data_IF_610434358173
#
_entry.id   IF_610434358173
#
_cell.length_a   1.000
_cell.length_b   1.000
_cell.length_c   1.000
_cell.angle_alpha   90.00
_cell.angle_beta   90.00
_cell.angle_gamma   90.00
#
_symmetry.space_group_name_H-M   'P 1'
#
loop_
_entity.id
_entity.type
_entity.pdbx_description
1 polymer ?
#
# COMPACT_ATOMS: atom_id res chain seq x y z
N UNK A 1 11.46 27.42 1.69
CA UNK A 1 10.77 28.70 1.68
C UNK A 1 10.33 28.57 3.23
N UNK A 2 9.28 29.59 3.98
CA UNK A 2 8.96 29.28 4.96
C UNK A 2 7.90 30.43 5.12
N UNK A 3 6.25 29.58 5.38
CA UNK A 3 5.45 30.83 5.61
C UNK A 3 5.35 31.87 6.02
N UNK A 4 5.06 32.67 5.46
CA UNK A 4 5.77 34.25 5.88
C UNK A 4 5.08 34.79 7.53
N UNK A 5 3.51 34.36 7.77
CA UNK A 5 3.59 34.70 9.30
C UNK A 5 3.94 33.91 10.47
N UNK A 6 4.13 32.38 10.18
CA UNK A 6 5.08 31.36 11.05
C UNK A 6 6.40 31.82 10.98
N UNK A 7 7.02 32.83 9.80
CA UNK A 7 8.67 32.95 10.20
C UNK A 7 8.42 34.62 10.95
N UNK A 8 7.35 35.39 10.99
CA UNK A 8 7.06 36.38 11.73
C UNK A 8 7.05 36.41 12.86
N UNK A 9 5.38 35.13 13.79
CA UNK A 9 5.37 34.77 15.12
C UNK A 9 5.68 33.29 15.33
N UNK A 10 6.32 32.64 14.45
CA UNK A 10 6.56 31.16 14.89
C UNK A 10 5.48 30.51 15.47
N UNK A 11 5.73 29.92 16.59
CA UNK A 11 4.46 28.95 16.63
C UNK A 11 3.38 29.59 17.65
N UNK A 12 3.58 30.76 17.45
CA UNK A 12 1.91 31.59 17.50
C UNK A 12 1.46 32.28 16.45
N UNK A 13 1.55 31.46 15.23
CA UNK A 13 0.92 31.58 13.77
C UNK A 13 0.41 30.58 13.66
N UNK A 14 -0.24 29.86 14.51
CA UNK A 14 -1.57 28.53 14.26
C UNK A 14 -1.32 28.50 13.05
N UNK A 15 -2.62 27.90 12.58
CA UNK A 15 -2.87 26.80 11.42
C UNK A 15 -3.65 27.62 10.61
N UNK A 16 -4.14 29.12 10.71
CA UNK A 16 -5.37 29.73 10.04
C UNK A 16 -4.39 30.32 8.62
N UNK A 17 -3.29 30.39 8.28
CA UNK A 17 -2.62 30.80 7.26
C UNK A 17 -2.10 29.72 6.42
N UNK A 18 -2.80 28.76 6.93
CA UNK A 18 -2.02 27.34 5.68
C UNK A 18 -2.83 27.57 4.64
N UNK A 19 -1.93 27.31 3.36
CA UNK A 19 -2.74 27.42 2.06
C UNK A 19 -3.05 28.67 1.48
N UNK A 20 -3.41 29.73 2.47
CA UNK A 20 -2.82 31.08 1.86
C UNK A 20 -2.47 32.22 2.04
N UNK A 21 -1.50 31.70 2.73
CA UNK A 21 -0.01 32.69 3.16
C UNK A 21 0.79 32.45 2.24
N UNK A 22 1.63 33.85 1.76
CA UNK A 22 2.62 34.11 0.88
C UNK A 22 4.04 32.56 1.66
N UNK A 23 4.71 32.47 1.01
CA UNK A 23 5.75 31.73 1.00
C UNK A 23 7.31 32.90 0.96
N UNK A 24 7.79 32.98 1.84
CA UNK A 24 9.20 34.02 2.17
C UNK A 24 10.40 32.88 1.74
N UNK A 25 11.12 33.09 0.62
CA UNK A 25 13.02 32.58 0.41
C UNK A 25 13.07 32.59 1.82
N UNK A 26 14.43 31.73 2.12
CA UNK A 26 15.22 31.85 3.44
C UNK A 26 16.43 30.95 3.23
N UNK A 27 17.48 31.24 3.98
CA UNK A 27 18.72 30.24 3.82
C UNK A 27 18.70 29.05 4.35
N UNK A 28 19.45 28.03 3.94
CA UNK A 28 19.59 26.72 4.19
C UNK A 28 19.85 26.83 5.85
N UNK A 29 20.70 27.48 6.14
CA UNK A 29 20.88 27.53 7.30
C UNK A 29 19.56 28.04 8.36
N UNK A 30 19.31 29.05 7.89
CA UNK A 30 17.48 29.62 8.58
C UNK A 30 16.83 28.58 8.98
N UNK A 31 16.45 27.83 7.68
CA UNK A 31 15.51 26.86 7.83
C UNK A 31 15.57 25.25 8.52
N UNK A 32 16.76 25.42 8.53
CA UNK A 32 17.62 23.91 9.31
C UNK A 32 17.21 24.99 11.08
N UNK A 33 18.12 25.96 11.03
CA UNK A 33 17.70 26.23 13.04
C UNK A 33 16.33 26.42 13.07
N UNK A 34 15.02 26.59 12.20
CA UNK A 34 14.13 27.11 11.85
C UNK A 34 13.35 25.51 12.94
N UNK A 35 13.43 24.46 12.31
CA UNK A 35 13.16 23.23 12.30
C UNK A 35 13.75 22.72 13.51
N UNK A 36 14.97 22.86 13.85
CA UNK A 36 15.67 22.25 14.97
C UNK A 36 15.29 22.73 16.38
N UNK A 37 15.07 23.89 15.88
CA UNK A 37 14.39 25.10 17.29
C UNK A 37 13.24 24.54 17.50
N UNK A 38 12.46 24.01 16.78
CA UNK A 38 10.51 23.76 16.51
C UNK A 38 10.79 22.15 17.70
N UNK A 39 11.65 21.13 17.03
CA UNK A 39 11.59 19.93 17.93
C UNK A 39 12.56 19.86 18.91
N UNK A 40 13.06 20.90 19.35
CA UNK A 40 13.64 20.98 20.78
C UNK A 40 12.57 21.74 21.52
N UNK A 41 11.92 22.47 21.00
CA UNK A 41 11.12 23.13 21.88
C UNK A 41 9.57 21.93 22.07
N UNK A 42 9.32 21.86 21.06
CA UNK A 42 7.73 20.65 21.24
C UNK A 42 8.27 19.73 22.50
N UNK A 43 9.93 19.10 22.14
CA UNK A 43 9.85 17.78 23.29
C UNK A 43 10.53 18.54 24.73
N UNK A 44 10.78 19.89 25.11
CA UNK A 44 11.04 20.43 26.16
C UNK A 44 9.76 21.15 26.32
N UNK A 45 8.91 21.00 26.04
CA UNK A 45 7.64 21.47 26.13
C UNK A 45 6.92 20.34 26.73
N UNK A 46 6.39 19.21 26.02
CA UNK A 46 5.50 18.79 25.48
C UNK A 46 5.73 16.92 25.51
N UNK A 47 7.22 16.71 25.56
CA UNK A 47 7.28 15.43 25.18
C UNK A 47 7.69 14.76 23.68
N UNK A 48 9.10 14.47 23.60
CA UNK A 48 8.90 13.35 22.32
C UNK A 48 7.24 12.87 21.62
N UNK A 49 6.74 12.33 22.36
CA UNK A 49 5.36 11.79 22.08
C UNK A 49 4.62 12.85 21.38
N UNK A 50 4.46 14.46 21.38
CA UNK A 50 3.96 15.28 20.92
C UNK A 50 4.42 15.42 19.41
N UNK A 51 5.06 14.50 19.16
CA UNK A 51 6.12 14.87 17.50
C UNK A 51 5.58 13.35 17.21
N UNK A 52 4.81 14.11 16.29
CA UNK A 52 4.25 12.97 15.31
C UNK A 52 5.25 13.10 14.09
N UNK A 53 5.91 11.73 13.81
CA UNK A 53 6.81 11.08 13.02
C UNK A 53 6.68 9.87 12.18
N UNK A 54 4.87 9.46 12.05
CA UNK A 54 4.58 8.03 11.32
C UNK A 54 5.10 8.18 9.92
N UNK A 55 4.66 9.72 8.72
CA UNK A 55 5.19 10.10 7.76
C UNK A 55 5.16 8.71 7.12
N UNK A 56 3.54 8.16 6.69
CA UNK A 56 3.26 7.29 6.20
C UNK A 56 3.54 7.61 4.64
N UNK A 57 3.80 6.58 3.49
CA UNK A 57 3.66 6.65 1.74
C UNK A 57 4.87 5.91 1.74
N UNK A 58 4.70 5.96 0.34
CA UNK A 58 5.76 5.66 -1.02
C UNK A 58 7.49 6.83 -1.24
N UNK A 59 8.16 6.12 -1.28
CA UNK A 59 9.74 6.89 -1.28
C UNK A 59 10.51 6.23 -2.23
N UNK A 60 11.06 6.73 -2.42
CA UNK A 60 12.39 6.43 -3.52
C UNK A 60 12.67 4.93 -2.89
N UNK A 61 13.27 4.24 -3.75
CA UNK A 61 13.99 3.03 -3.27
C UNK A 61 15.53 2.93 -2.99
N UNK A 62 15.69 2.97 -1.48
CA UNK A 62 17.36 3.03 -1.43
C UNK A 62 17.54 2.86 0.01
N UNK A 63 18.36 1.82 0.46
CA UNK A 63 18.85 1.18 1.41
C UNK A 63 19.37 2.62 2.52
N UNK A 64 19.98 3.61 1.96
CA UNK A 64 20.13 4.85 2.55
C UNK A 64 19.59 5.81 2.54
N UNK A 65 19.35 6.45 1.34
CA UNK A 65 18.42 7.68 1.38
C UNK A 65 17.61 7.36 1.33
N UNK A 66 16.97 6.45 2.03
CA UNK A 66 15.11 6.40 1.99
C UNK A 66 14.83 7.76 3.42
N UNK A 67 14.02 8.66 2.62
CA UNK A 67 13.56 9.40 3.73
C UNK A 67 12.99 9.70 5.01
N UNK A 68 12.12 8.29 4.74
CA UNK A 68 11.65 8.10 5.93
C UNK A 68 12.40 7.35 7.18
N UNK A 69 13.26 7.06 7.00
CA UNK A 69 14.14 5.79 7.77
C UNK A 69 15.23 7.26 8.18
N UNK A 70 15.54 7.70 7.32
CA UNK A 70 16.18 9.04 7.64
C UNK A 70 15.97 10.37 8.65
N UNK A 71 14.50 11.01 8.19
CA UNK A 71 13.38 11.21 8.85
C UNK A 71 13.66 10.97 10.93
N UNK A 72 13.21 9.33 10.90
CA UNK A 72 12.79 8.64 11.70
C UNK A 72 14.16 8.45 12.63
N UNK A 73 15.42 8.70 12.25
CA UNK A 73 16.89 8.48 12.69
C UNK A 73 16.80 9.96 13.04
N UNK A 74 16.97 11.10 12.46
CA UNK A 74 16.66 12.40 13.32
C UNK A 74 15.57 12.68 14.61
N UNK A 75 14.19 11.84 14.47
CA UNK A 75 13.73 11.64 15.30
C UNK A 75 14.03 11.30 16.40
N UNK A 76 14.50 10.02 16.55
CA UNK A 76 15.05 9.09 17.43
C UNK A 76 15.88 10.08 17.83
N UNK A 77 17.25 10.72 17.62
CA UNK A 77 18.18 11.37 17.53
C UNK A 77 17.51 12.44 18.62
N UNK A 78 16.55 13.04 18.32
CA UNK A 78 16.34 14.19 19.34
C UNK A 78 14.80 13.56 20.45
N UNK A 79 14.61 12.46 20.74
CA UNK A 79 13.77 11.94 21.86
C UNK A 79 13.32 11.10 21.84
N UNK A 80 12.56 10.63 20.54
CA UNK A 80 11.20 9.77 19.88
C UNK A 80 10.27 10.66 19.55
N UNK A 81 9.21 9.74 18.91
CA UNK A 81 8.26 10.41 18.31
C UNK A 81 6.91 9.69 18.08
N UNK A 82 5.92 10.08 18.10
CA UNK A 82 4.63 9.15 17.69
C UNK A 82 4.20 8.99 16.64
N UNK A 83 4.07 7.37 16.25
CA UNK A 83 4.05 6.83 14.77
C UNK A 83 2.89 5.81 14.38
N UNK A 84 2.30 5.04 13.66
CA UNK A 84 1.51 4.54 13.13
C UNK A 84 1.41 2.65 13.57
N UNK A 85 0.57 2.18 13.42
CA UNK A 85 0.69 0.93 12.50
C UNK A 85 -0.11 0.45 11.65
N UNK A 86 0.13 -0.68 10.76
CA UNK A 86 -0.40 -1.17 9.56
C UNK A 86 -0.14 -0.01 8.37
N UNK A 87 -0.84 -0.23 7.12
CA UNK A 87 -0.93 0.52 6.28
C UNK A 87 -2.07 0.54 5.58
N UNK A 88 -2.16 1.69 4.16
CA UNK A 88 -3.63 1.85 3.30
C UNK A 88 -3.76 0.73 2.23
N UNK A 89 -2.96 -0.48 2.11
CA UNK A 89 -2.86 -1.27 0.89
C UNK A 89 -3.96 -2.00 1.88
N UNK A 90 -3.52 -3.27 3.24
CA UNK A 90 -4.01 -4.24 3.99
C UNK A 90 -4.32 -4.15 5.08
N UNK A 91 -4.89 -2.58 6.17
CA UNK A 91 -5.35 -2.38 6.99
C UNK A 91 -5.99 -3.41 7.81
N UNK A 92 -7.39 -3.77 7.19
CA UNK A 92 -8.16 -4.91 7.70
C UNK A 92 -7.34 -6.67 7.30
N UNK A 93 -6.84 -7.01 5.98
CA UNK A 93 -6.09 -8.18 6.24
C UNK A 93 -5.42 -8.38 6.84
N UNK A 94 -4.17 -7.55 7.00
CA UNK A 94 -2.97 -7.84 8.58
C UNK A 94 -3.74 -8.29 9.81
N UNK A 95 -4.88 -8.02 9.89
CA UNK A 95 -5.02 -7.70 11.50
C UNK A 95 -6.15 -9.27 11.36
N UNK A 96 -6.95 -9.34 10.38
CA UNK A 96 -8.06 -10.60 10.43
C UNK A 96 -7.23 -11.93 10.04
N UNK A 97 -6.07 -11.65 9.24
CA UNK A 97 -5.87 -13.13 8.74
C UNK A 97 -4.80 -13.86 9.76
N UNK A 98 -3.94 -13.45 10.55
CA UNK A 98 -3.02 -14.05 11.84
C UNK A 98 -4.31 -14.81 12.58
N UNK A 99 -5.63 -14.95 12.84
CA UNK A 99 -6.30 -14.86 13.48
C UNK A 99 -7.16 -16.42 12.67
N UNK A 100 -6.93 -16.47 11.34
CA UNK A 100 -7.79 -17.57 10.33
C UNK A 100 -6.31 -18.47 9.83
N UNK A 101 -5.54 -17.89 9.79
CA UNK A 101 -4.69 -18.61 8.52
C UNK A 101 -3.34 -18.83 9.32
N UNK A 102 -3.02 -17.75 10.53
CA UNK A 102 -1.99 -18.09 11.44
C UNK A 102 -0.49 -17.28 11.02
N UNK A 103 -1.14 -16.58 10.08
CA UNK A 103 -0.14 -15.78 9.28
C UNK A 103 -0.38 -13.99 8.69
N UNK A 104 0.66 -13.50 8.20
CA UNK A 104 -0.13 -12.20 7.75
C UNK A 104 -0.76 -12.35 6.11
N UNK A 105 -0.36 -13.29 5.51
CA UNK A 105 -1.00 -13.47 4.04
C UNK A 105 -0.88 -12.88 2.78
N UNK A 106 -0.85 -11.61 2.86
CA UNK A 106 -0.57 -10.30 2.13
C UNK A 106 0.94 -10.23 1.53
N UNK A 107 1.83 -10.03 2.41
CA UNK A 107 3.35 -9.66 2.29
C UNK A 107 4.38 -10.80 2.37
N UNK A 108 3.82 -12.01 1.70
CA UNK A 108 4.63 -13.31 2.02
C UNK A 108 4.81 -13.87 0.37
N UNK A 109 5.41 -14.61 0.86
CA UNK A 109 5.96 -15.45 -0.63
C UNK A 109 5.31 -15.97 -1.26
N UNK A 110 4.87 -16.20 -2.49
CA UNK A 110 3.75 -16.78 -3.22
C UNK A 110 4.10 -18.00 -3.48
N UNK A 111 3.63 -18.75 -4.41
CA UNK A 111 3.99 -20.31 -5.26
C UNK A 111 4.50 -19.74 -6.57
N UNK A 112 5.56 -20.52 -6.57
CA UNK A 112 6.74 -20.28 -7.89
C UNK A 112 5.90 -19.99 -8.85
N UNK A 113 6.30 -19.16 -10.13
CA UNK A 113 6.06 -19.13 -11.47
C UNK A 113 5.86 -20.65 -12.40
N UNK A 114 6.67 -21.66 -11.95
CA UNK A 114 7.28 -22.62 -12.48
C UNK A 114 5.86 -23.65 -12.05
N UNK A 115 5.45 -23.71 -11.17
CA UNK A 115 4.46 -24.49 -10.25
C UNK A 115 3.08 -24.48 -10.95
N UNK A 116 3.38 -23.00 -11.02
CA UNK A 116 1.73 -22.27 -11.51
C UNK A 116 1.62 -22.65 -12.90
N UNK A 117 2.33 -22.26 -13.67
CA UNK A 117 2.77 -22.56 -15.16
C UNK A 117 2.64 -24.07 -15.35
N UNK A 118 2.91 -24.69 -14.35
CA UNK A 118 2.68 -26.23 -14.49
C UNK A 118 1.63 -26.83 -14.38
N UNK A 119 1.14 -26.47 -13.24
CA UNK A 119 -0.37 -26.80 -12.52
C UNK A 119 -1.94 -26.54 -12.45
N UNK A 120 -1.58 -25.22 -13.21
CA UNK A 120 -2.97 -24.39 -13.22
C UNK A 120 -3.70 -24.36 -14.30
N UNK A 121 -5.29 -24.97 -14.21
CA UNK A 121 -6.11 -25.25 -15.86
C UNK A 121 -7.02 -23.69 -15.08
N UNK A 122 -6.86 -22.96 -14.50
CA UNK A 122 -7.73 -21.97 -14.50
C UNK A 122 -7.17 -20.95 -13.53
N UNK A 123 -7.24 -19.38 -13.95
CA UNK A 123 -6.90 -18.59 -13.07
C UNK A 123 -7.88 -17.97 -12.42
N UNK A 124 -8.58 -17.29 -11.64
CA UNK A 124 -9.24 -16.81 -11.11
C UNK A 124 -9.06 -15.09 -10.17
N UNK A 125 -9.31 -13.99 -11.27
CA UNK A 125 -8.77 -12.58 -11.13
C UNK A 125 -9.99 -12.27 -9.80
N UNK A 126 -9.97 -12.17 -8.51
CA UNK A 126 -10.46 -11.52 -7.86
C UNK A 126 -10.46 -10.41 -7.56
N UNK A 127 -11.21 -9.16 -7.99
CA UNK A 127 -10.90 -8.04 -7.29
C UNK A 127 -9.11 -7.31 -8.00
N UNK A 128 -8.57 -8.28 -8.38
CA UNK A 128 -7.03 -7.61 -9.42
C UNK A 128 -6.57 -7.46 -10.46
N UNK A 129 -5.42 -7.19 -10.77
CA UNK A 129 -5.57 -5.97 -12.56
C UNK A 129 -3.87 -6.14 -12.33
N UNK A 130 -3.03 -7.73 -12.01
CA UNK A 130 -1.69 -7.51 -11.53
C UNK A 130 -1.00 -6.76 -12.92
N UNK A 131 -1.62 -6.75 -14.28
CA UNK A 131 -1.34 -6.24 -15.71
C UNK A 131 -0.45 -4.53 -15.14
N UNK A 132 -1.62 -3.90 -14.47
CA UNK A 132 -1.45 -2.33 -14.03
C UNK A 132 -0.56 -2.48 -12.43
N UNK A 133 -1.00 -3.59 -11.82
CA UNK A 133 -0.20 -3.11 -10.53
C UNK A 133 1.04 -3.83 -9.83
N UNK A 134 1.82 -4.45 -10.87
CA UNK A 134 2.84 -5.23 -10.83
C UNK A 134 4.05 -4.56 -11.79
N UNK A 135 3.56 -3.53 -12.32
CA UNK A 135 4.77 -2.36 -13.05
C UNK A 135 5.33 -1.97 -11.54
N UNK A 136 5.19 -1.47 -10.80
CA UNK A 136 5.37 -0.91 -9.11
C UNK A 136 5.84 -2.12 -8.13
N UNK A 137 7.10 -1.42 -7.50
CA UNK A 137 7.52 -2.53 -6.03
C UNK A 137 8.13 -1.88 -5.20
N UNK A 138 7.94 -2.01 -4.13
CA UNK A 138 8.75 -1.64 -2.56
C UNK A 138 10.26 -1.38 -2.81
N UNK A 139 10.67 -2.23 -3.63
CA UNK A 139 12.01 -2.32 -4.10
C UNK A 139 11.85 -1.97 -5.54
N UNK A 140 13.53 -2.22 -6.21
CA UNK A 140 13.03 -2.02 -7.75
C UNK A 140 12.99 -3.11 -8.50
N UNK A 141 11.44 -2.90 -9.01
CA UNK A 141 11.19 -4.24 -10.04
C UNK A 141 11.97 -4.42 -10.94
N UNK A 142 11.85 -6.01 -11.35
CA UNK A 142 12.25 -6.55 -12.77
C UNK A 142 11.65 -7.02 -13.30
N UNK A 143 10.30 -6.66 -13.31
CA UNK A 143 9.09 -6.68 -14.00
C UNK A 143 9.01 -8.28 -14.40
N UNK A 144 8.95 -9.71 -13.35
CA UNK A 144 9.46 -10.75 -13.88
C UNK A 144 7.72 -11.27 -13.80
N UNK A 145 6.74 -10.96 -13.30
CA UNK A 145 5.43 -11.40 -12.97
C UNK A 145 5.01 -11.52 -14.34
N UNK A 146 5.15 -10.45 -15.44
CA UNK A 146 4.91 -10.12 -16.71
C UNK A 146 5.08 -11.48 -17.62
N UNK A 147 6.24 -11.96 -17.48
CA UNK A 147 6.38 -13.24 -18.18
C UNK A 147 5.91 -14.24 -17.62
N UNK A 148 5.63 -14.51 -16.14
CA UNK A 148 5.11 -15.66 -15.61
C UNK A 148 3.04 -15.66 -16.06
N UNK A 149 2.35 -14.06 -16.51
CA UNK A 149 1.41 -14.25 -17.21
C UNK A 149 1.08 -14.25 -18.42
N UNK A 150 2.13 -14.35 -19.21
CA UNK A 150 2.49 -14.90 -20.79
C UNK A 150 2.76 -15.62 -21.12
N UNK A 151 2.91 -17.44 -19.97
CA UNK A 151 3.64 -18.03 -20.30
C UNK A 151 1.95 -18.59 -19.65
N UNK A 152 1.39 -18.02 -19.03
CA UNK A 152 -0.51 -19.02 -18.41
C UNK A 152 -1.32 -18.64 -19.92
N UNK A 153 -0.97 -17.63 -20.29
CA UNK A 153 -1.40 -16.79 -21.98
C UNK A 153 -1.28 -17.68 -22.85
N UNK A 154 -0.08 -18.45 -23.35
CA UNK A 154 0.32 -18.84 -24.32
C UNK A 154 -0.31 -20.63 -24.04
N UNK A 155 -0.30 -21.14 -22.88
CA UNK A 155 -0.82 -21.76 -22.56
C UNK A 155 -2.08 -22.32 -22.57
N UNK A 156 -2.96 -21.05 -22.92
CA UNK A 156 -4.46 -20.99 -23.17
C UNK A 156 -5.09 -21.50 -21.91
N UNK A 157 -4.70 -21.01 -20.65
CA UNK A 157 -5.23 -21.23 -19.09
C UNK A 157 -6.32 -20.12 -19.46
N UNK A 158 -7.68 -20.88 -18.52
CA UNK A 158 -8.84 -19.81 -18.74
C UNK A 158 -8.46 -18.81 -17.60
N UNK A 159 -8.93 -17.53 -17.73
CA UNK A 159 -9.25 -17.07 -16.83
C UNK A 159 -11.17 -16.62 -16.31
N UNK A 160 -11.02 -16.37 -15.01
CA UNK A 160 -12.51 -15.67 -14.93
C UNK A 160 -12.03 -14.38 -14.06
N UNK A 161 -12.65 -12.99 -14.61
CA UNK A 161 -12.05 -11.96 -13.59
C UNK A 161 -13.32 -11.99 -12.78
N UNK A 162 -13.37 -11.58 -11.62
CA UNK A 162 -14.08 -11.08 -10.60
C UNK A 162 -14.31 -9.71 -10.36
N UNK A 163 -14.97 -8.94 -11.06
CA UNK A 163 -14.49 -7.21 -10.90
C UNK A 163 -15.26 -6.42 -11.39
N UNK A 164 -16.16 -5.34 -10.91
CA UNK A 164 -16.92 -4.48 -11.22
C UNK A 164 -16.34 -3.90 -12.51
N UNK A 165 -15.58 -3.39 -13.10
CA UNK A 165 -14.48 -3.04 -14.24
C UNK A 165 -13.69 -4.25 -14.60
N UNK A 166 -13.65 -4.41 -15.99
CA UNK A 166 -12.86 -5.37 -17.10
C UNK A 166 -11.55 -5.25 -16.71
N UNK A 167 -10.71 -5.96 -15.87
CA UNK A 167 -8.90 -5.78 -16.08
C UNK A 167 -8.59 -5.73 -17.18
N UNK A 168 -6.82 -5.11 -17.15
CA UNK A 168 -6.27 -4.57 -18.11
C UNK A 168 -5.71 -6.47 -18.51
N UNK A 169 -5.70 -7.00 -16.89
CA UNK A 169 -5.01 -8.46 -17.14
C UNK A 169 -5.98 -9.35 -17.92
N UNK A 170 -7.92 -9.24 -17.47
CA UNK A 170 -8.18 -9.87 -18.28
C UNK A 170 -8.71 -9.89 -19.76
N UNK A 171 -8.26 -8.46 -20.28
CA UNK A 171 -8.18 -8.20 -21.89
C UNK A 171 -7.10 -8.92 -22.51
N UNK A 172 -6.00 -8.91 -21.71
CA UNK A 172 -4.92 -9.27 -21.94
C UNK A 172 -4.82 -10.95 -22.72
N UNK A 173 -5.97 -11.77 -21.60
CA UNK A 173 -6.38 -12.93 -22.18
C UNK A 173 -7.05 -13.27 -23.48
N UNK A 174 -8.07 -12.29 -23.52
CA UNK A 174 -8.88 -12.29 -25.15
C UNK A 174 -9.58 -13.07 -24.47
N UNK A 175 -10.37 -14.09 -25.59
CA UNK A 175 -11.33 -15.30 -25.37
C UNK A 175 -11.06 -16.37 -24.62
N UNK A 176 -10.41 -16.24 -23.85
CA UNK A 176 -9.91 -17.51 -22.86
C UNK A 176 -10.30 -16.80 -21.17
N UNK A 177 -10.82 -15.69 -21.38
CA UNK A 177 -11.24 -14.66 -20.41
C UNK A 177 -12.46 -14.72 -20.08
N UNK A 178 -13.36 -14.56 -19.09
CA UNK A 178 -14.19 -14.73 -18.64
C UNK A 178 -14.85 -13.35 -17.43
N UNK A 179 -15.69 -12.23 -18.21
CA UNK A 179 -15.56 -11.55 -16.99
C UNK A 179 -16.77 -11.51 -15.84
N UNK A 180 -16.82 -11.50 -14.49
CA UNK A 180 -18.14 -11.40 -13.83
C UNK A 180 -18.20 -10.38 -13.02
N UNK A 181 -19.12 -9.18 -13.51
CA UNK A 181 -18.88 -8.15 -12.98
C UNK A 181 -19.82 -7.92 -11.47
N UNK A 182 -20.01 -8.30 -10.23
CA UNK A 182 -20.49 -8.29 -8.92
C UNK A 182 -21.13 -6.54 -8.78
N UNK A 183 -21.89 -6.10 -7.90
CA UNK A 183 -21.97 -4.52 -7.39
C UNK A 183 -21.22 -4.60 -6.46
N UNK A 184 -19.84 -3.40 -6.13
CA UNK A 184 -18.75 -3.15 -5.47
C UNK A 184 -19.46 -3.34 -4.00
N UNK A 185 -18.74 -4.19 -3.10
CA UNK A 185 -19.04 -4.39 -1.66
C UNK A 185 -20.08 -6.12 -1.50
N UNK A 186 -20.42 -6.62 -2.60
CA UNK A 186 -21.19 -7.75 -3.02
C UNK A 186 -20.75 -8.82 -2.77
N UNK A 187 -19.42 -9.05 -2.74
CA UNK A 187 -18.49 -10.26 -3.43
C UNK A 187 -18.37 -11.23 -2.47
N UNK A 188 -18.91 -11.13 -0.71
CA UNK A 188 -19.06 -11.82 0.51
C UNK A 188 -20.37 -12.60 0.24
N UNK A 189 -21.32 -12.18 -0.59
CA UNK A 189 -23.00 -12.80 -0.87
C UNK A 189 -22.43 -13.41 -1.82
N UNK A 190 -21.50 -13.04 -2.76
CA UNK A 190 -21.14 -14.09 -3.84
C UNK A 190 -20.48 -15.25 -3.56
N UNK A 191 -19.40 -14.73 -2.44
CA UNK A 191 -18.68 -16.58 -2.15
C UNK A 191 -20.34 -17.03 -1.18
N UNK A 192 -20.88 -16.99 -0.21
CA UNK A 192 -21.23 -17.21 0.35
C UNK A 192 -22.75 -18.44 -0.77
N UNK A 193 -23.17 -17.55 -1.49
CA UNK A 193 -24.06 -18.88 -2.49
C UNK A 193 -23.23 -19.76 -3.10
N UNK A 194 -22.28 -19.03 -3.90
CA UNK A 194 -21.35 -20.18 -4.09
C UNK A 194 -21.24 -21.19 -3.16
N UNK A 195 -20.88 -20.88 -1.99
CA UNK A 195 -20.51 -22.19 -0.36
C UNK A 195 -22.14 -23.00 -0.60
N UNK A 196 -23.12 -22.14 -0.62
CA UNK A 196 -24.25 -22.87 -0.06
C UNK A 196 -24.53 -24.05 -1.45
N UNK A 197 -24.63 -23.30 -2.54
CA UNK A 197 -24.69 -24.68 -3.16
C UNK A 197 -23.70 -25.79 -3.38
N UNK A 198 -22.74 -25.40 -3.56
CA UNK A 198 -21.89 -26.61 -3.27
C UNK A 198 -21.52 -27.70 -2.18
N UNK A 199 -22.31 -27.07 -0.99
CA UNK A 199 -22.44 -27.73 0.42
C UNK A 199 -23.87 -28.84 -0.10
N UNK A 200 -24.92 -27.66 -0.95
CA UNK A 200 -26.09 -28.85 -1.47
C UNK A 200 -25.70 -29.59 -2.67
N UNK A 201 -25.01 -29.73 -3.12
CA UNK A 201 -24.50 -30.48 -3.64
C UNK A 201 -23.24 -31.55 -3.98
N UNK A 202 -23.45 -31.63 -2.60
CA UNK A 202 -22.27 -32.46 -2.15
C UNK A 202 -20.61 -32.38 -2.37
N UNK A 203 -20.50 -31.28 -3.13
CA UNK A 203 -19.29 -31.10 -3.98
C UNK A 203 -18.24 -30.20 -3.46
N UNK A 204 -18.89 -30.18 -1.62
CA UNK A 204 -17.91 -29.81 -0.89
C UNK A 204 -16.61 -30.59 -1.09
N UNK A 205 -15.11 -30.01 -1.23
CA UNK A 205 -13.89 -30.75 -0.46
C UNK A 205 -13.91 -30.83 0.76
N UNK A 206 -13.80 -32.01 0.96
CA UNK A 206 -13.73 -32.78 2.36
C UNK A 206 -12.51 -32.13 3.33
#
# INVERSE_FOLDING_TARGET
>A
MVRKSWLEKGHRAGGEGRESDQFVRVSWEKAAKLVAGELKRVRETYDPGAIWGGSYGWMRTSSVGNARNLLQRVLNLNGGYTTYTGDYSTGCAQVVLPYVIGSNGVYEQVTSWELINEKTELVVLWGADPTITNDIDWCTTIHENAGGLLALKARGVKVVAINPLKPDTAECFGDKAQGIAPRPGTDVAMMLGRTSRACASGSSPK
#
